data_IF_647537407945
#
_entry.id   IF_647537407945
#
_cell.length_a   1.000
_cell.length_b   1.000
_cell.length_c   1.000
_cell.angle_alpha   90.00
_cell.angle_beta   90.00
_cell.angle_gamma   90.00
#
_symmetry.space_group_name_H-M   'P 1'
#
loop_
_entity.id
_entity.type
_entity.pdbx_description
1 polymer ?
#
# COMPACT_ATOMS: atom_id res chain seq x y z
N UNK A 1 -12.20 -16.60 9.04
CA UNK A 1 -12.10 -17.90 8.66
C UNK A 1 -12.86 -18.84 7.93
N UNK A 2 -14.15 -18.99 8.51
CA UNK A 2 -15.50 -19.62 8.06
C UNK A 2 -15.78 -18.81 6.81
N UNK A 3 -16.07 -17.42 6.40
CA UNK A 3 -16.13 -17.37 5.22
C UNK A 3 -15.60 -17.20 3.97
N UNK A 4 -13.65 -17.71 4.60
CA UNK A 4 -13.16 -18.03 3.24
C UNK A 4 -13.06 -19.55 3.29
N UNK A 5 -13.51 -20.49 3.89
CA UNK A 5 -13.59 -21.90 3.63
C UNK A 5 -15.08 -21.97 2.65
N UNK A 6 -15.77 -21.57 3.00
CA UNK A 6 -17.53 -20.76 2.26
C UNK A 6 -16.74 -20.76 0.80
N UNK A 7 -16.54 -19.64 1.06
CA UNK A 7 -15.36 -18.75 -0.50
C UNK A 7 -14.86 -19.79 -0.98
N UNK A 8 -14.14 -20.62 -0.55
CA UNK A 8 -13.07 -22.07 -1.41
C UNK A 8 -13.62 -22.78 -1.77
N UNK A 9 -14.95 -23.48 -0.95
CA UNK A 9 -16.30 -24.61 -1.41
C UNK A 9 -16.92 -23.77 -2.90
N UNK A 10 -17.18 -22.90 -2.69
CA UNK A 10 -17.93 -22.57 -4.02
C UNK A 10 -17.32 -22.09 -4.72
N UNK A 11 -16.10 -21.78 -4.93
CA UNK A 11 -15.48 -21.10 -5.86
C UNK A 11 -14.79 -23.01 -6.63
N UNK A 12 -14.95 -23.80 -5.31
CA UNK A 12 -14.38 -24.88 -6.70
C UNK A 12 -15.42 -25.67 -7.26
N UNK A 13 -17.01 -25.50 -6.66
CA UNK A 13 -17.89 -25.49 -7.01
C UNK A 13 -18.13 -24.73 -8.46
N UNK A 14 -17.98 -23.89 -8.95
CA UNK A 14 -17.64 -22.64 -9.69
C UNK A 14 -16.52 -23.13 -10.78
N UNK A 15 -15.48 -23.90 -10.60
CA UNK A 15 -14.58 -24.49 -11.27
C UNK A 15 -13.95 -23.13 -11.34
N UNK A 16 -13.55 -22.60 -10.25
CA UNK A 16 -12.50 -21.45 -9.66
C UNK A 16 -11.39 -21.83 -8.78
N UNK A 17 -11.62 -22.80 -8.11
CA UNK A 17 -11.04 -22.94 -6.85
C UNK A 17 -8.95 -23.08 -6.94
N UNK A 18 -8.56 -23.11 -7.99
CA UNK A 18 -7.28 -22.98 -8.24
C UNK A 18 -6.52 -21.92 -8.32
N UNK A 19 -7.91 -20.78 -9.01
CA UNK A 19 -7.01 -19.40 -9.25
C UNK A 19 -7.43 -18.46 -8.14
N UNK A 20 -8.30 -19.19 -7.12
CA UNK A 20 -8.69 -18.24 -6.07
C UNK A 20 -7.64 -18.59 -4.96
N UNK A 21 -7.44 -20.27 -4.97
CA UNK A 21 -6.54 -20.40 -3.93
C UNK A 21 -5.12 -20.07 -4.07
N UNK A 22 -4.70 -19.90 -5.14
CA UNK A 22 -2.76 -19.54 -5.63
C UNK A 22 -3.21 -17.97 -5.37
N UNK A 23 -4.09 -17.03 -5.24
CA UNK A 23 -4.42 -15.58 -4.89
C UNK A 23 -4.16 -15.41 -3.59
N UNK A 24 -5.24 -16.15 -2.64
CA UNK A 24 -4.75 -16.28 -1.42
C UNK A 24 -3.60 -17.11 -0.74
N UNK A 25 -3.20 -17.30 -1.04
CA UNK A 25 -1.47 -17.98 -1.31
C UNK A 25 -0.60 -16.92 -1.31
N UNK A 26 -0.04 -16.41 -2.58
CA UNK A 26 0.63 -15.79 -2.89
C UNK A 26 0.12 -13.87 -2.56
N UNK A 27 -1.05 -13.58 -2.92
CA UNK A 27 -1.45 -11.71 -2.72
C UNK A 27 -1.45 -11.54 -4.01
N UNK A 28 -0.60 -12.28 -4.84
CA UNK A 28 -0.61 -11.36 -6.33
C UNK A 28 -1.44 -10.51 -6.96
N UNK A 29 -1.06 -9.44 -7.57
CA UNK A 29 -2.40 -8.49 -8.17
C UNK A 29 -2.27 -9.48 -9.94
N UNK A 30 -4.37 -8.91 -9.30
CA UNK A 30 -4.47 -9.23 -10.24
C UNK A 30 -4.12 -9.75 -11.78
N UNK A 31 -3.83 -8.69 -12.01
CA UNK A 31 -3.12 -8.79 -13.35
C UNK A 31 -2.12 -9.30 -13.56
N UNK A 32 -1.64 -9.73 -12.66
CA UNK A 32 -0.03 -11.05 -12.02
C UNK A 32 -0.55 -12.29 -12.58
N UNK A 33 -1.42 -12.57 -11.68
CA UNK A 33 -1.98 -13.90 -10.86
C UNK A 33 -2.92 -14.02 -12.58
N UNK A 34 -3.42 -13.45 -13.58
CA UNK A 34 -3.78 -13.23 -15.01
C UNK A 34 -3.01 -13.94 -15.85
N UNK A 35 -1.93 -13.16 -15.96
CA UNK A 35 -0.81 -13.39 -16.75
C UNK A 35 0.02 -14.36 -16.72
N UNK A 36 -0.15 -15.33 -15.67
CA UNK A 36 0.72 -16.60 -15.36
C UNK A 36 0.45 -17.58 -16.52
N UNK A 37 1.26 -18.21 -16.42
CA UNK A 37 1.67 -19.40 -17.39
C UNK A 37 2.48 -20.30 -16.89
N UNK A 38 2.30 -21.85 -17.28
CA UNK A 38 2.55 -23.08 -16.88
C UNK A 38 4.56 -23.20 -16.57
N UNK A 39 4.87 -22.33 -18.04
CA UNK A 39 6.66 -21.98 -17.58
C UNK A 39 7.05 -21.22 -16.85
N UNK A 40 6.13 -20.45 -16.03
CA UNK A 40 6.44 -19.52 -14.83
C UNK A 40 6.75 -20.18 -13.67
N UNK A 41 5.96 -21.76 -13.60
CA UNK A 41 5.94 -22.21 -12.40
C UNK A 41 7.34 -23.78 -12.75
N UNK A 42 8.23 -23.87 -11.37
CA UNK A 42 8.75 -24.71 -11.63
C UNK A 42 8.23 -26.18 -10.32
N UNK A 43 7.74 -27.17 -10.98
CA UNK A 43 7.57 -27.82 -10.02
C UNK A 43 7.83 -28.96 -8.92
N UNK A 44 9.15 -29.04 -9.35
CA UNK A 44 10.72 -29.48 -9.02
C UNK A 44 11.16 -28.56 -7.73
N UNK A 45 11.21 -27.40 -7.50
CA UNK A 45 11.59 -26.43 -6.72
C UNK A 45 10.93 -25.19 -6.25
N UNK A 46 9.25 -25.71 -6.75
CA UNK A 46 8.17 -24.92 -5.86
C UNK A 46 8.16 -23.42 -6.13
N UNK A 47 9.14 -22.58 -7.43
CA UNK A 47 9.26 -21.33 -7.39
C UNK A 47 8.32 -20.97 -8.78
N UNK A 48 7.25 -20.34 -7.83
CA UNK A 48 6.79 -18.85 -9.37
C UNK A 48 7.78 -18.09 -9.14
N UNK A 49 7.87 -18.10 -10.79
CA UNK A 49 8.30 -16.71 -11.09
C UNK A 49 7.26 -15.82 -11.56
N UNK A 50 7.22 -14.28 -10.70
CA UNK A 50 6.17 -13.24 -11.44
C UNK A 50 7.20 -12.05 -12.14
N UNK A 51 6.89 -12.33 -13.34
CA UNK A 51 7.14 -11.36 -14.55
C UNK A 51 6.92 -10.42 -15.68
N UNK A 52 5.28 -10.82 -15.71
CA UNK A 52 4.68 -10.27 -16.41
C UNK A 52 2.89 -9.99 -15.66
N UNK A 53 2.30 -8.64 -16.27
CA UNK A 53 1.06 -8.48 -15.71
C UNK A 53 0.27 -8.35 -16.93
N UNK A 54 -1.07 -8.74 -16.93
CA UNK A 54 -2.42 -8.79 -17.82
C UNK A 54 -3.24 -7.16 -18.09
N UNK A 55 -3.32 -6.54 -18.63
CA UNK A 55 -4.30 -5.23 -18.62
C UNK A 55 -4.43 -5.30 -19.20
N UNK A 56 -5.99 -4.36 -19.79
CA UNK A 56 -6.73 -4.08 -20.61
C UNK A 56 -6.84 -2.59 -21.47
N UNK A 57 -6.37 -2.43 -22.59
CA UNK A 57 -6.28 -1.24 -23.29
C UNK A 57 -7.40 -0.82 -24.33
N UNK A 58 -8.46 -0.05 -24.29
CA UNK A 58 -8.91 -0.42 -25.45
C UNK A 58 -10.24 -1.39 -25.97
N UNK A 59 -10.42 -2.11 -24.76
CA UNK A 59 -11.20 -3.29 -24.69
C UNK A 59 -10.16 -4.91 -25.06
N UNK A 60 -8.97 -4.29 -25.30
CA UNK A 60 -8.18 -5.48 -25.70
C UNK A 60 -7.17 -5.94 -24.52
N UNK A 61 -7.41 -7.14 -24.09
CA UNK A 61 -6.20 -7.42 -23.54
C UNK A 61 -4.60 -7.66 -23.61
N UNK A 62 -4.00 -6.99 -22.78
CA UNK A 62 -2.12 -6.83 -23.30
C UNK A 62 -1.53 -7.65 -22.33
N UNK A 63 -0.39 -8.06 -22.26
CA UNK A 63 0.40 -8.75 -21.55
C UNK A 63 1.25 -7.81 -21.53
N UNK A 64 2.26 -7.66 -21.08
CA UNK A 64 3.18 -6.51 -20.32
C UNK A 64 4.31 -7.00 -19.55
N UNK A 65 5.37 -6.54 -19.33
CA UNK A 65 6.75 -7.18 -18.32
C UNK A 65 5.85 -5.89 -16.65
N UNK A 66 6.16 -5.85 -15.74
CA UNK A 66 5.73 -4.95 -14.86
C UNK A 66 6.50 -3.48 -14.88
N UNK A 67 6.02 -2.61 -14.66
CA UNK A 67 6.54 -0.83 -14.50
C UNK A 67 7.24 -0.96 -13.98
N UNK A 68 7.88 -1.94 -12.79
CA UNK A 68 9.46 -1.82 -12.57
C UNK A 68 9.90 -3.02 -12.06
N UNK A 69 11.55 -3.39 -12.15
CA UNK A 69 12.28 -4.42 -11.91
C UNK A 69 11.96 -4.97 -10.37
N UNK A 70 11.59 -3.91 -9.65
CA UNK A 70 11.20 -4.49 -8.27
C UNK A 70 10.04 -5.51 -7.94
N UNK A 71 9.05 -5.35 -9.31
CA UNK A 71 7.90 -5.95 -9.19
C UNK A 71 8.12 -7.43 -9.83
N UNK A 72 9.24 -7.62 -10.55
CA UNK A 72 9.61 -8.97 -10.89
C UNK A 72 10.32 -9.56 -9.42
N UNK A 73 9.98 -10.81 -9.11
CA UNK A 73 10.01 -11.72 -7.99
C UNK A 73 9.97 -13.30 -8.10
N UNK A 74 10.50 -14.12 -7.42
CA UNK A 74 10.10 -15.13 -7.11
C UNK A 74 9.67 -15.48 -5.78
N UNK A 75 8.28 -16.33 -6.03
CA UNK A 75 7.47 -16.97 -4.61
C UNK A 75 7.83 -18.93 -4.65
N UNK A 76 7.68 -18.78 -3.43
CA UNK A 76 8.20 -20.48 -3.72
C UNK A 76 6.65 -20.55 -2.40
N UNK A 77 5.69 -21.76 -3.29
CA UNK A 77 4.92 -22.38 -3.06
C UNK A 77 4.39 -23.35 -2.11
N UNK A 78 3.78 -23.21 -1.26
CA UNK A 78 3.61 -24.52 -0.63
C UNK A 78 3.24 -25.44 -0.96
N UNK A 79 3.94 -26.84 -0.53
CA UNK A 79 3.35 -28.10 -1.04
C UNK A 79 2.00 -28.66 -1.44
N UNK A 80 1.02 -28.23 -0.57
CA UNK A 80 -0.44 -28.40 -1.11
C UNK A 80 -0.75 -27.78 -1.87
N UNK A 81 -0.40 -26.21 -2.54
CA UNK A 81 -0.63 -25.48 -3.50
C UNK A 81 -0.30 -26.56 -4.21
N UNK A 82 1.23 -26.67 -5.19
CA UNK A 82 1.62 -27.55 -5.54
C UNK A 82 1.07 -28.98 -6.33
N UNK A 83 0.52 -29.30 -5.45
CA UNK A 83 -0.28 -30.87 -5.35
C UNK A 83 -1.41 -30.41 -6.37
N UNK A 84 -2.03 -29.39 -6.02
CA UNK A 84 -4.01 -29.10 -6.56
C UNK A 84 -3.20 -28.45 -8.05
N UNK A 85 -2.27 -27.62 -8.06
CA UNK A 85 -2.22 -27.15 -9.30
C UNK A 85 -1.46 -28.17 -10.18
N UNK A 86 -0.67 -29.24 -10.08
CA UNK A 86 -0.62 -30.06 -10.56
C UNK A 86 -1.48 -30.85 -11.10
N UNK A 87 -2.44 -31.33 -10.50
CA UNK A 87 -3.71 -31.95 -10.85
C UNK A 87 -4.23 -30.95 -11.43
N UNK A 88 -4.78 -30.07 -11.37
CA UNK A 88 -5.33 -28.58 -12.06
C UNK A 88 -4.51 -29.05 -14.02
N UNK A 89 -3.24 -28.57 -13.61
CA UNK A 89 -2.42 -28.57 -15.56
C UNK A 89 -2.92 -30.13 -15.86
N UNK A 90 -3.34 -31.11 -15.17
CA UNK A 90 -3.41 -32.17 -16.37
C UNK A 90 -4.91 -31.97 -17.20
N UNK A 91 -5.66 -31.07 -16.37
CA UNK A 91 -7.36 -30.88 -17.07
C UNK A 91 -7.31 -29.76 -17.64
N UNK A 92 -5.70 -28.66 -18.05
CA UNK A 92 -6.14 -27.61 -19.13
C UNK A 92 -4.82 -27.77 -20.19
N UNK A 93 -5.50 -27.72 -21.25
CA UNK A 93 -4.63 -28.07 -21.97
C UNK A 93 -4.69 -26.25 -22.83
N UNK A 94 -3.65 -25.72 -22.53
CA UNK A 94 -3.16 -23.81 -22.36
C UNK A 94 -1.91 -23.99 -21.84
N UNK A 95 -1.25 -22.82 -22.91
CA UNK A 95 -0.17 -22.25 -21.92
C UNK A 95 -0.27 -21.52 -20.63
N UNK A 96 -1.84 -21.00 -20.49
CA UNK A 96 -2.00 -20.53 -19.43
C UNK A 96 -2.29 -21.17 -17.97
N UNK A 97 -2.12 -20.73 -16.79
CA UNK A 97 -2.58 -21.09 -15.91
C UNK A 97 -3.82 -21.39 -15.55
N UNK A 98 -5.03 -19.59 -16.04
CA UNK A 98 -6.16 -19.97 -15.74
C UNK A 98 -6.71 -19.26 -17.42
N UNK A 99 -6.60 -20.08 -18.19
CA UNK A 99 -6.87 -19.67 -19.67
C UNK A 99 -8.59 -19.14 -19.70
N UNK A 100 -8.97 -18.11 -20.94
CA UNK A 100 -10.19 -18.35 -21.38
C UNK A 100 -11.00 -18.99 -21.25
N UNK A 101 -12.54 -19.41 -21.02
CA UNK A 101 -13.11 -20.19 -21.20
C UNK A 101 -13.77 -20.61 -22.54
N UNK A 102 -13.74 -19.58 -23.06
CA UNK A 102 -13.96 -19.01 -24.70
C UNK A 102 -13.08 -19.44 -25.46
N UNK A 103 -11.99 -18.95 -24.88
CA UNK A 103 -10.60 -18.86 -25.96
C UNK A 103 -9.34 -19.33 -25.39
N UNK A 104 -9.31 -20.61 -25.19
CA UNK A 104 -8.07 -21.52 -24.69
C UNK A 104 -6.59 -21.07 -24.85
N UNK A 105 -6.64 -20.36 -26.06
CA UNK A 105 -5.31 -19.57 -26.23
C UNK A 105 -5.05 -18.35 -25.66
N UNK A 106 -5.82 -17.62 -25.03
CA UNK A 106 -5.69 -16.29 -24.13
C UNK A 106 -6.23 -16.73 -22.71
N UNK A 107 -5.36 -15.95 -21.59
CA UNK A 107 -5.86 -16.10 -20.20
C UNK A 107 -7.47 -15.12 -20.06
N UNK A 108 -7.60 -15.75 -18.68
CA UNK A 108 -9.34 -15.11 -18.64
C UNK A 108 -9.03 -13.40 -18.73
N UNK A 109 -9.86 -12.84 -18.70
CA UNK A 109 -9.66 -11.42 -18.74
C UNK A 109 -10.10 -10.71 -17.34
N UNK A 110 -9.43 -9.54 -16.84
CA UNK A 110 -9.66 -8.91 -15.04
C UNK A 110 -11.21 -8.76 -15.02
N UNK A 111 -11.69 -8.53 -16.10
CA UNK A 111 -13.71 -8.25 -15.76
C UNK A 111 -13.61 -9.48 -15.71
N UNK A 112 -13.89 -10.33 -16.50
CA UNK A 112 -14.20 -12.00 -15.84
C UNK A 112 -13.65 -12.30 -14.39
N UNK A 113 -12.42 -12.50 -14.23
CA UNK A 113 -12.07 -12.55 -12.86
C UNK A 113 -12.54 -12.25 -11.68
N UNK A 114 -13.08 -10.60 -12.08
CA UNK A 114 -13.95 -9.82 -11.16
C UNK A 114 -15.41 -10.37 -11.06
N UNK A 115 -15.70 -10.32 -12.17
CA UNK A 115 -17.25 -11.32 -12.12
C UNK A 115 -17.76 -12.47 -11.46
N UNK A 116 -16.61 -12.87 -11.44
CA UNK A 116 -16.76 -14.73 -11.22
C UNK A 116 -16.18 -14.60 -9.17
N UNK A 117 -15.46 -13.63 -9.06
CA UNK A 117 -15.58 -13.63 -7.82
C UNK A 117 -16.76 -13.10 -7.07
N UNK A 118 -17.35 -12.12 -7.77
CA UNK A 118 -18.52 -11.52 -6.94
C UNK A 118 -19.57 -12.25 -6.89
N UNK A 119 -19.53 -12.98 -8.25
CA UNK A 119 -21.09 -14.49 -8.48
C UNK A 119 -20.59 -15.15 -7.11
N UNK A 120 -19.32 -16.02 -6.85
CA UNK A 120 -18.91 -17.23 -5.99
C UNK A 120 -19.21 -16.11 -4.27
N UNK A 121 -19.04 -15.50 -4.05
CA UNK A 121 -19.31 -14.64 -2.68
C UNK A 121 -20.43 -14.26 -2.53
N UNK A 122 -21.07 -14.01 -3.74
CA UNK A 122 -22.60 -13.71 -3.33
C UNK A 122 -23.63 -15.28 -3.16
N UNK A 123 -22.98 -16.83 -4.25
CA UNK A 123 -23.24 -17.95 -3.41
C UNK A 123 -22.74 -18.52 -2.26
N UNK A 124 -22.33 -17.94 -1.97
CA UNK A 124 -21.36 -18.44 -0.84
C UNK A 124 -22.28 -18.13 0.53
N UNK A 125 -22.85 -16.98 -0.04
CA UNK A 125 -23.56 -16.02 1.46
C UNK A 125 -22.24 -15.22 2.31
N UNK A 126 -21.01 -14.95 1.62
CA UNK A 126 -20.23 -14.10 1.84
C UNK A 126 -20.24 -12.29 2.00
N UNK A 127 -19.48 -11.90 2.48
CA UNK A 127 -19.22 -10.87 2.14
C UNK A 127 -19.02 -10.16 1.07
N UNK A 128 -18.79 -9.07 0.57
CA UNK A 128 -18.67 -8.39 -0.58
C UNK A 128 -17.76 -7.65 -0.57
N UNK A 129 -16.34 -8.28 -1.31
CA UNK A 129 -14.85 -7.66 -1.49
C UNK A 129 -14.60 -7.71 -3.09
N UNK A 130 -13.58 -6.59 -3.07
CA UNK A 130 -12.86 -6.14 -4.24
C UNK A 130 -11.34 -7.34 -4.29
N UNK A 131 -11.49 -7.63 -5.41
CA UNK A 131 -10.45 -8.29 -5.69
C UNK A 131 -9.22 -8.16 -5.10
N UNK A 132 -8.77 -6.79 -4.99
CA UNK A 132 -7.45 -6.19 -4.59
C UNK A 132 -7.74 -7.06 -3.08
N UNK A 133 -8.97 -6.89 -2.07
CA UNK A 133 -9.21 -7.15 -1.11
C UNK A 133 -8.36 -8.38 -0.52
N UNK A 134 -8.17 -9.66 -1.30
CA UNK A 134 -7.96 -10.95 -1.28
C UNK A 134 -6.69 -10.95 -1.33
N UNK A 135 -5.84 -9.97 -1.43
CA UNK A 135 -4.35 -9.71 -1.70
C UNK A 135 -4.12 -9.02 -0.32
N UNK A 136 -5.17 -8.01 0.57
CA UNK A 136 -5.22 -7.77 2.22
C UNK A 136 -5.32 -8.80 2.90
N UNK A 137 -6.25 -9.89 2.61
CA UNK A 137 -6.10 -11.22 3.36
C UNK A 137 -5.29 -12.07 3.17
N UNK A 138 -4.41 -12.12 1.89
CA UNK A 138 -3.45 -12.56 2.68
C UNK A 138 -2.55 -12.11 3.09
N UNK A 139 -2.05 -11.01 3.31
CA UNK A 139 -1.50 -10.16 3.99
C UNK A 139 -1.70 -10.46 5.58
N UNK A 140 -2.91 -10.04 5.38
CA UNK A 140 -3.20 -10.53 7.03
C UNK A 140 -2.66 -11.70 7.51
N UNK A 141 -3.22 -12.85 6.99
CA UNK A 141 -3.41 -14.61 6.98
C UNK A 141 -2.04 -14.72 7.83
N UNK A 142 -0.95 -14.37 6.74
CA UNK A 142 0.99 -14.30 6.53
C UNK A 142 1.19 -13.60 7.86
N UNK A 143 1.18 -12.43 8.22
CA UNK A 143 1.63 -12.01 9.27
C UNK A 143 0.66 -12.68 10.64
N UNK A 144 -0.60 -13.03 10.80
CA UNK A 144 -1.23 -14.00 11.88
C UNK A 144 -0.11 -15.04 12.16
N UNK A 145 0.21 -15.68 10.73
CA UNK A 145 0.91 -16.87 10.98
C UNK A 145 2.58 -16.15 11.10
N UNK A 146 2.60 -15.41 11.29
CA UNK A 146 3.97 -15.02 11.73
C UNK A 146 5.45 -14.99 10.79
N UNK A 147 4.58 -14.53 9.68
CA UNK A 147 5.67 -14.23 8.76
C UNK A 147 6.18 -12.47 9.20
N UNK A 148 7.71 -12.26 8.94
CA UNK A 148 7.56 -10.90 9.01
C UNK A 148 7.51 -10.25 7.84
N UNK A 149 7.77 -8.79 7.81
CA UNK A 149 7.20 -7.56 7.72
C UNK A 149 7.89 -7.87 6.09
N UNK A 150 9.63 -7.87 6.16
CA UNK A 150 10.45 -7.68 5.07
C UNK A 150 9.80 -8.66 3.83
N UNK A 151 9.62 -9.83 4.41
CA UNK A 151 9.51 -11.24 3.45
C UNK A 151 7.96 -11.06 2.82
N UNK A 152 6.95 -10.85 3.78
CA UNK A 152 5.96 -10.21 3.51
C UNK A 152 6.02 -9.07 2.12
N UNK A 153 6.49 -8.07 2.20
CA UNK A 153 6.57 -6.67 1.33
C UNK A 153 7.32 -7.53 0.08
N UNK A 154 8.29 -8.40 0.23
CA UNK A 154 8.80 -8.84 -1.07
C UNK A 154 7.86 -10.00 -1.89
N UNK A 155 7.34 -10.74 -0.92
CA UNK A 155 6.45 -11.20 -1.98
C UNK A 155 5.38 -10.47 -2.24
N UNK A 156 4.87 -9.56 -1.86
CA UNK A 156 4.06 -8.45 -2.49
C UNK A 156 4.50 -7.60 -3.46
N UNK A 157 5.66 -7.39 -3.50
CA UNK A 157 6.24 -6.60 -4.70
C UNK A 157 5.86 -4.98 -4.03
N UNK A 158 6.32 -4.48 -2.78
CA UNK A 158 6.26 -3.32 -2.57
C UNK A 158 6.85 -2.76 -2.99
N UNK A 159 7.11 -1.45 -3.32
CA UNK A 159 8.45 -0.50 -3.77
C UNK A 159 9.02 -0.16 -2.38
N UNK A 160 7.76 0.32 -1.29
CA UNK A 160 7.77 0.97 0.43
C UNK A 160 7.15 0.14 0.83
N UNK A 161 8.24 -0.34 2.06
CA UNK A 161 7.54 -1.24 3.39
C UNK A 161 6.13 0.11 4.18
N UNK A 162 6.49 1.36 3.88
CA UNK A 162 5.37 1.53 4.27
C UNK A 162 3.98 1.36 3.64
N UNK A 163 3.74 0.99 2.80
CA UNK A 163 2.17 -0.07 2.28
C UNK A 163 1.94 -1.20 3.12
N UNK A 164 3.41 -2.08 3.18
CA UNK A 164 2.68 -2.98 4.20
C UNK A 164 2.62 -2.70 5.48
N UNK A 165 3.32 -1.73 6.53
CA UNK A 165 3.21 -1.26 7.74
C UNK A 165 1.68 -0.35 7.59
N UNK A 166 1.26 -0.21 6.42
CA UNK A 166 -0.26 0.39 6.77
C UNK A 166 -1.53 -0.67 7.04
N UNK A 167 -0.82 -2.04 6.78
CA UNK A 167 -1.66 -2.86 6.95
C UNK A 167 -0.94 -3.84 8.16
N UNK A 168 -0.34 -3.44 9.12
CA UNK A 168 0.10 -3.46 10.33
C UNK A 168 -0.71 -2.71 11.55
N UNK A 169 -1.60 -1.86 11.23
CA UNK A 169 -2.60 -0.48 12.01
C UNK A 169 -3.48 -1.76 12.74
N UNK A 170 -3.31 -2.71 12.50
CA UNK A 170 -4.08 -3.88 12.95
C UNK A 170 -3.84 -5.29 13.49
N UNK A 171 -2.52 -5.10 14.28
CA UNK A 171 -2.06 -5.69 15.24
C UNK A 171 -2.95 -6.17 16.40
N UNK A 172 -3.28 -7.65 15.87
CA UNK A 172 -4.13 -7.93 17.00
C UNK A 172 -3.53 -8.32 18.19
N UNK A 173 -4.17 -8.89 19.45
CA UNK A 173 -3.53 -9.34 20.31
C UNK A 173 -3.19 -10.44 20.59
N UNK A 174 -3.95 -11.62 19.62
CA UNK A 174 -3.90 -12.33 19.21
C UNK A 174 -2.31 -12.60 18.83
N UNK A 175 -1.78 -12.03 17.68
CA UNK A 175 -0.15 -11.89 16.86
C UNK A 175 0.72 -11.92 18.33
N UNK A 176 0.13 -10.67 19.43
CA UNK A 176 1.30 -10.23 20.98
C UNK A 176 1.19 -11.62 21.35
N UNK A 177 0.60 -12.00 21.13
CA UNK A 177 0.48 -13.80 22.38
C UNK A 177 1.07 -14.36 21.29
N UNK A 178 0.90 -14.80 20.06
CA UNK A 178 1.47 -15.77 19.20
C UNK A 178 2.75 -15.66 19.28
N UNK A 179 3.24 -14.29 19.36
CA UNK A 179 5.19 -13.84 19.37
C UNK A 179 5.67 -14.24 20.93
N UNK A 180 4.45 -13.91 21.96
CA UNK A 180 5.18 -14.08 23.33
C UNK A 180 5.33 -15.57 23.09
N UNK A 181 4.90 -16.46 22.84
CA UNK A 181 4.73 -17.79 23.17
C UNK A 181 5.60 -18.73 21.52
N UNK A 182 5.96 -17.83 20.81
CA UNK A 182 7.11 -18.38 19.97
C UNK A 182 8.56 -17.89 20.61
N UNK A 183 8.56 -16.53 21.56
CA UNK A 183 9.97 -16.64 22.12
C UNK A 183 9.81 -17.01 23.35
N UNK A 184 8.90 -17.50 23.96
CA UNK A 184 8.66 -18.75 25.04
C UNK A 184 9.29 -20.14 24.90
N UNK A 185 9.02 -20.41 23.49
CA UNK A 185 9.48 -21.67 23.03
C UNK A 185 11.00 -21.31 22.74
N UNK A 186 11.43 -20.39 22.34
CA UNK A 186 12.85 -20.22 21.34
C UNK A 186 13.89 -19.84 22.57
N UNK A 187 13.43 -19.40 23.82
CA UNK A 187 13.91 -19.17 25.24
C UNK A 187 14.71 -20.28 25.71
N UNK A 188 13.29 -21.64 25.33
CA UNK A 188 13.62 -22.82 26.24
C UNK A 188 13.13 -22.87 27.80
N UNK A 189 12.74 -23.95 28.16
CA UNK A 189 12.40 -24.11 29.71
C UNK A 189 13.75 -23.77 29.97
N UNK A 190 14.19 -22.42 30.48
CA UNK A 190 14.81 -21.99 31.80
C UNK A 190 14.76 -23.19 32.70
N UNK A 191 15.26 -24.19 32.91
CA UNK A 191 15.29 -24.99 34.28
C UNK A 191 15.09 -23.57 35.40
N UNK A 192 13.93 -23.69 35.97
CA UNK A 192 14.27 -22.55 37.24
C UNK A 192 14.27 -23.41 38.37
N UNK A 193 15.29 -23.45 38.78
CA UNK A 193 16.19 -24.10 39.63
C UNK A 193 15.61 -23.13 41.29
N UNK A 194 14.54 -24.12 42.19
CA UNK A 194 13.85 -23.45 43.06
C UNK A 194 15.14 -22.77 43.62
N UNK A 195 15.51 -21.62 43.60
CA UNK A 195 16.31 -20.80 44.79
C UNK A 195 15.02 -20.57 45.69
N UNK A 196 15.11 -20.36 47.18
CA UNK A 196 14.23 -19.31 47.95
C UNK A 196 14.05 -18.17 47.25
N UNK A 197 12.36 -18.27 47.62
CA UNK A 197 11.74 -16.30 47.41
C UNK A 197 12.78 -15.60 48.41
N UNK A 198 12.92 -14.52 47.47
CA UNK A 198 13.25 -13.43 47.80
C UNK A 198 12.64 -12.11 47.78
N UNK A 199 12.22 -11.89 48.89
CA UNK A 199 11.26 -10.74 49.32
C UNK A 199 10.88 -9.87 47.93
N UNK A 200 9.15 -9.71 48.12
CA UNK A 200 8.46 -9.19 46.36
C UNK A 200 8.57 -7.86 47.41
N UNK A 201 9.89 -7.25 46.97
CA UNK A 201 10.28 -5.80 46.70
C UNK A 201 9.25 -5.35 45.97
N UNK A 202 8.19 -4.50 46.20
CA UNK A 202 6.85 -3.65 45.51
C UNK A 202 7.01 -3.39 43.80
N UNK A 203 5.64 -3.71 43.28
CA UNK A 203 5.53 -3.62 41.95
C UNK A 203 6.25 -2.08 41.49
N UNK A 204 7.45 -1.81 40.79
CA UNK A 204 8.07 -0.78 40.44
C UNK A 204 6.73 -0.54 39.30
N UNK A 205 6.11 0.53 39.52
CA UNK A 205 5.02 1.04 38.81
C UNK A 205 5.40 1.81 37.47
N UNK A 206 5.54 0.70 36.72
CA UNK A 206 5.49 1.02 35.51
C UNK A 206 5.27 2.48 34.52
N UNK A 207 5.95 3.32 34.73
CA UNK A 207 5.20 4.63 33.95
C UNK A 207 5.29 4.55 32.27
N UNK A 208 4.45 4.11 31.49
CA UNK A 208 4.78 4.36 30.02
C UNK A 208 5.32 5.36 29.64
N UNK A 209 6.66 5.33 29.23
CA UNK A 209 7.87 6.46 28.63
C UNK A 209 6.63 7.28 27.80
N UNK A 210 6.24 8.24 28.03
CA UNK A 210 5.30 9.31 27.31
C UNK A 210 6.24 10.62 27.05
N UNK A 211 7.01 9.76 25.76
CA UNK A 211 8.13 10.38 24.95
C UNK A 211 7.97 11.92 24.63
N UNK A 212 8.53 12.77 25.48
CA UNK A 212 7.77 14.65 25.25
C UNK A 212 7.09 14.70 23.75
N UNK A 213 6.35 14.72 23.44
CA UNK A 213 5.18 15.05 22.08
C UNK A 213 6.50 16.73 22.17
N UNK A 214 6.75 16.93 20.78
CA UNK A 214 7.51 17.72 20.34
C UNK A 214 6.49 18.75 20.09
N UNK A 215 6.88 20.61 20.38
CA UNK A 215 6.04 21.20 19.98
C UNK A 215 5.40 21.34 18.79
N UNK A 216 4.59 22.00 18.07
CA UNK A 216 3.88 21.98 16.67
C UNK A 216 5.03 22.60 16.26
N UNK A 217 4.99 22.37 14.74
CA UNK A 217 6.14 23.27 13.56
C UNK A 217 7.53 23.43 14.16
N UNK A 218 7.89 21.95 14.75
CA UNK A 218 9.61 21.91 15.15
C UNK A 218 10.00 20.44 14.18
N UNK A 219 9.33 19.50 13.46
CA UNK A 219 9.48 18.86 12.53
C UNK A 219 9.89 17.66 13.59
N UNK A 220 10.01 16.71 12.85
CA UNK A 220 10.53 15.03 13.58
C UNK A 220 12.09 15.06 13.11
N UNK A 221 12.40 13.91 14.13
CA UNK A 221 13.99 13.31 13.92
C UNK A 221 13.40 11.97 13.62
N UNK A 222 13.70 10.58 13.17
CA UNK A 222 13.52 10.08 13.22
C UNK A 222 14.88 9.39 12.64
N UNK A 223 15.61 7.74 13.94
CA UNK A 223 16.54 7.03 13.46
C UNK A 223 16.21 5.81 12.36
N UNK A 224 17.10 5.48 11.03
CA UNK A 224 16.56 5.20 10.22
C UNK A 224 16.86 3.87 10.22
N UNK A 225 18.46 4.18 10.68
CA UNK A 225 19.34 3.03 11.05
C UNK A 225 20.64 3.28 12.04
N UNK A 226 21.39 2.63 12.34
CA UNK A 226 22.55 3.01 13.59
C UNK A 226 23.33 3.60 13.30
N UNK A 227 23.43 4.51 12.09
CA UNK A 227 24.13 5.29 11.48
C UNK A 227 23.60 6.55 10.54
N UNK A 228 22.79 6.69 10.29
CA UNK A 228 21.57 7.46 9.29
C UNK A 228 20.31 7.66 10.35
N UNK A 229 20.07 9.17 10.34
CA UNK A 229 18.94 10.00 10.89
C UNK A 229 18.36 11.06 9.83
N UNK A 230 16.85 10.69 9.85
CA UNK A 230 16.21 11.78 8.88
C UNK A 230 15.50 12.78 9.81
N UNK A 231 15.16 14.16 9.29
CA UNK A 231 14.85 15.08 9.71
C UNK A 231 13.79 15.55 8.95
N UNK A 232 12.32 15.38 9.50
CA UNK A 232 11.30 15.73 8.28
C UNK A 232 10.77 17.26 8.99
N UNK A 233 10.13 17.81 7.97
CA UNK A 233 9.41 19.15 7.96
C UNK A 233 8.27 18.87 7.00
N UNK A 234 7.03 18.97 7.72
CA UNK A 234 5.96 19.39 6.75
C UNK A 234 4.89 20.41 6.98
N UNK A 235 5.25 21.43 6.50
CA UNK A 235 4.32 22.60 6.92
C UNK A 235 2.95 22.80 5.94
N UNK A 236 2.35 23.13 5.73
CA UNK A 236 1.16 23.78 5.27
C UNK A 236 1.40 25.19 4.74
N UNK A 237 1.03 25.12 3.36
CA UNK A 237 1.74 26.71 2.77
C UNK A 237 0.50 27.27 3.04
N UNK A 238 0.99 28.51 2.34
CA UNK A 238 -0.64 29.84 1.88
C UNK A 238 -1.65 29.82 1.30
N UNK A 239 -0.97 28.71 -0.04
CA UNK A 239 -1.54 27.91 -0.65
C UNK A 239 -2.45 26.60 -0.16
N UNK A 240 -2.83 26.39 0.85
CA UNK A 240 -3.44 25.00 1.13
C UNK A 240 -2.79 23.95 0.93
N UNK A 241 -1.50 23.68 0.32
CA UNK A 241 -1.27 22.50 -0.07
C UNK A 241 0.03 22.28 1.00
N UNK A 242 0.07 21.16 1.31
CA UNK A 242 1.26 20.55 2.72
C UNK A 242 2.52 19.86 1.18
N UNK A 243 3.91 20.40 1.90
CA UNK A 243 5.02 20.32 1.40
C UNK A 243 6.24 19.68 2.60
N UNK A 244 6.72 18.41 1.98
CA UNK A 244 7.32 17.42 2.93
C UNK A 244 8.92 17.81 2.33
N UNK A 245 9.57 18.32 3.27
CA UNK A 245 11.53 18.13 3.11
C UNK A 245 11.63 17.46 4.06
N UNK A 246 12.63 16.81 3.85
CA UNK A 246 13.34 16.02 4.81
C UNK A 246 15.25 16.37 4.27
N UNK A 247 15.84 15.99 5.46
CA UNK A 247 17.73 16.04 5.71
C UNK A 247 18.04 15.03 6.71
N UNK A 248 18.55 14.61 6.02
CA UNK A 248 19.74 13.43 6.46
C UNK A 248 20.99 13.66 7.26
N UNK A 249 21.53 13.18 8.26
CA UNK A 249 22.47 12.88 8.65
C UNK A 249 23.48 11.74 9.48
N UNK A 250 24.56 11.51 10.19
CA UNK A 250 24.94 10.50 10.36
C UNK A 250 24.99 10.31 12.16
N UNK A 251 24.42 11.86 12.22
CA UNK A 251 24.41 11.61 14.11
C UNK A 251 22.98 12.70 14.25
N UNK A 252 22.37 12.48 15.14
CA UNK A 252 20.74 13.06 16.07
C UNK A 252 21.36 14.46 15.89
N UNK A 253 22.74 14.86 16.55
CA UNK A 253 22.56 15.93 16.75
C UNK A 253 22.73 17.23 15.32
N UNK A 254 23.57 16.37 14.48
CA UNK A 254 23.18 16.84 13.11
C UNK A 254 22.08 17.06 12.41
N UNK A 255 21.50 16.06 12.37
CA UNK A 255 20.11 16.06 12.01
C UNK A 255 19.04 16.97 12.47
N UNK A 256 19.33 17.47 13.64
CA UNK A 256 18.54 18.66 14.45
C UNK A 256 18.97 19.82 14.16
N UNK A 257 20.36 20.33 13.73
CA UNK A 257 21.29 21.18 13.07
C UNK A 257 20.03 21.49 11.91
N UNK A 258 20.41 20.43 10.61
CA UNK A 258 20.15 20.58 9.38
C UNK A 258 18.12 20.68 9.16
N UNK A 259 17.90 19.78 10.66
CA UNK A 259 16.58 20.21 10.68
C UNK A 259 15.69 21.67 10.53
N UNK A 260 16.85 22.57 11.77
CA UNK A 260 16.54 23.90 12.33
C UNK A 260 16.78 24.67 11.04
N UNK A 261 18.10 24.49 10.01
CA UNK A 261 17.88 25.20 9.34
C UNK A 261 16.97 24.79 7.86
N UNK A 262 16.37 23.69 7.88
CA UNK A 262 15.59 23.76 6.71
C UNK A 262 14.62 24.45 7.11
N UNK A 263 14.10 24.28 8.39
CA UNK A 263 12.91 24.84 8.64
C UNK A 263 12.84 26.15 8.42
N UNK A 264 14.15 26.80 8.73
CA UNK A 264 13.73 28.77 8.91
C UNK A 264 13.73 28.96 7.50
N UNK A 265 14.78 27.83 6.46
CA UNK A 265 14.38 28.11 4.65
C UNK A 265 12.92 28.18 4.49
N UNK A 266 12.30 26.64 4.98
CA UNK A 266 10.66 26.99 4.65
C UNK A 266 9.90 27.70 5.12
N UNK A 267 10.25 28.70 6.19
CA UNK A 267 9.40 29.62 6.99
C UNK A 267 9.77 30.65 6.39
N UNK A 268 10.88 31.02 5.63
CA UNK A 268 10.78 32.77 5.15
C UNK A 268 10.47 32.12 3.45
N UNK A 269 10.42 30.68 3.31
CA UNK A 269 9.56 31.09 1.21
C UNK A 269 8.29 31.16 1.64
N UNK A 270 7.90 30.14 3.04
CA UNK A 270 6.29 30.87 3.35
C UNK A 270 5.83 31.91 3.97
N UNK A 271 6.52 33.02 4.08
CA UNK A 271 6.46 34.53 4.81
C UNK A 271 5.96 35.05 3.22
N UNK A 272 7.66 34.91 2.19
CA UNK A 272 7.35 35.39 0.96
C UNK A 272 5.92 34.96 0.20
N UNK A 273 5.95 33.82 -0.04
CA UNK A 273 4.78 33.30 -0.67
C UNK A 273 3.69 34.17 -0.03
N UNK A 274 3.40 34.22 1.09
CA UNK A 274 2.28 35.23 2.08
C UNK A 274 1.85 36.57 1.86
N UNK A 275 3.37 36.90 1.06
CA UNK A 275 3.42 38.29 0.77
C UNK A 275 2.71 38.59 -0.07
N UNK A 276 3.06 37.84 -1.20
CA UNK A 276 2.88 37.88 -2.58
C UNK A 276 1.12 37.30 -2.96
N UNK A 277 0.73 36.57 -1.99
CA UNK A 277 -0.49 36.51 -1.86
C UNK A 277 -1.50 37.31 -1.30
N UNK A 278 -1.18 38.56 -0.22
CA UNK A 278 -2.13 39.40 0.37
C UNK A 278 -1.92 40.29 -0.46
N UNK A 279 -1.45 40.59 -1.63
CA UNK A 279 -1.49 41.79 -2.73
C UNK A 279 -2.55 41.72 -3.33
N UNK A 280 -3.43 40.57 -4.02
CA UNK A 280 -4.78 40.22 -4.74
C UNK A 280 -5.93 39.97 -3.59
N UNK A 281 -7.05 40.54 -3.85
CA UNK A 281 -7.50 39.98 -2.39
C UNK A 281 -8.69 38.94 -3.62
N UNK A 282 -9.64 37.63 -2.86
CA UNK A 282 -10.14 36.59 -3.43
C UNK A 282 -11.57 37.36 -3.47
N UNK A 283 -11.98 36.60 -4.71
CA UNK A 283 -12.87 37.40 -4.49
C UNK A 283 -14.28 37.06 -3.43
N UNK A 284 -15.06 37.91 -3.13
CA UNK A 284 -15.89 37.58 -1.89
C UNK A 284 -16.78 36.25 -2.04
N UNK A 285 -17.09 35.98 -3.05
CA UNK A 285 -17.99 34.42 -2.79
C UNK A 285 -17.44 33.50 -3.56
N UNK A 286 -16.44 33.05 -3.26
CA UNK A 286 -15.77 31.37 -3.57
C UNK A 286 -15.94 30.09 -2.26
N UNK A 287 -16.47 29.29 -3.00
CA UNK A 287 -16.54 27.88 -1.82
C UNK A 287 -14.73 27.64 -1.47
N UNK A 288 -15.42 26.86 -0.33
CA UNK A 288 -13.40 26.55 0.22
C UNK A 288 -12.66 25.54 -0.99
N UNK A 289 -13.64 24.58 -1.93
CA UNK A 289 -12.95 24.12 -2.86
C UNK A 289 -12.18 25.31 -4.00
N UNK A 290 -13.36 26.05 -4.92
CA UNK A 290 -12.84 26.71 -5.60
C UNK A 290 -11.81 27.87 -5.00
N UNK A 291 -11.59 28.22 -3.89
CA UNK A 291 -10.91 29.17 -3.10
C UNK A 291 -9.20 28.44 -3.08
N UNK A 292 -9.21 26.82 -2.65
CA UNK A 292 -8.42 26.42 -2.76
C UNK A 292 -7.68 25.94 -4.48
N UNK A 293 -8.42 26.06 -5.38
CA UNK A 293 -8.29 25.80 -6.66
C UNK A 293 -7.48 27.36 -7.16
N UNK A 294 -8.57 28.32 -6.72
CA UNK A 294 -8.16 29.88 -7.02
C UNK A 294 -6.44 30.41 -6.27
N UNK A 295 -6.39 29.69 -5.17
CA UNK A 295 -5.09 30.16 -4.31
C UNK A 295 -3.63 29.50 -5.42
N UNK A 296 -3.92 28.10 -5.83
CA UNK A 296 -2.87 27.34 -6.50
C UNK A 296 -2.78 28.02 -7.69
N UNK A 297 -3.99 28.15 -8.66
CA UNK A 297 -3.75 28.81 -10.08
C UNK A 297 -3.75 30.13 -9.84
N UNK A 298 -3.54 30.97 -9.28
CA UNK A 298 -3.32 32.21 -8.94
C UNK A 298 -1.44 32.06 -9.28
N UNK A 299 -0.94 31.30 -8.41
CA UNK A 299 0.51 31.26 -7.94
C UNK A 299 0.91 30.55 -9.11
N UNK A 300 0.92 29.82 -10.05
CA UNK A 300 1.14 29.02 -10.64
C UNK A 300 0.73 28.85 -12.30
N UNK A 301 0.83 29.92 -12.78
CA UNK A 301 -0.02 30.61 -13.88
C UNK A 301 0.61 29.74 -14.82
N UNK A 302 1.69 28.89 -14.92
CA UNK A 302 1.92 27.77 -16.29
C UNK A 302 0.88 26.42 -15.88
N UNK A 303 0.70 25.96 -15.15
CA UNK A 303 -0.18 24.86 -14.55
C UNK A 303 -1.19 24.66 -14.92
N UNK A 304 -1.42 24.28 -15.84
CA UNK A 304 -2.76 24.36 -16.88
C UNK A 304 -3.65 22.80 -16.83
N UNK A 305 -2.69 21.93 -16.62
CA UNK A 305 -3.28 20.42 -16.84
C UNK A 305 -4.21 19.95 -15.78
N UNK A 306 -5.42 19.60 -15.55
CA UNK A 306 -6.51 19.10 -14.70
C UNK A 306 -5.94 18.44 -13.54
N UNK A 307 -4.82 17.04 -13.95
CA UNK A 307 -4.65 15.85 -13.02
C UNK A 307 -3.35 16.53 -12.61
N UNK A 308 -2.38 17.32 -12.78
CA UNK A 308 -1.65 17.93 -12.01
C UNK A 308 -1.78 19.03 -10.91
N UNK A 309 -2.88 19.76 -11.27
CA UNK A 309 -3.97 20.49 -10.53
C UNK A 309 -4.62 19.69 -9.86
N UNK A 310 -5.37 18.83 -9.70
CA UNK A 310 -5.74 17.87 -8.54
C UNK A 310 -4.84 17.40 -7.64
N UNK A 311 -3.59 16.86 -8.58
CA UNK A 311 -2.63 16.45 -7.60
C UNK A 311 -2.24 17.29 -6.37
N UNK A 312 -2.06 18.18 -7.30
CA UNK A 312 -1.20 19.58 -5.87
C UNK A 312 -2.63 20.39 -5.00
N UNK A 313 -3.64 20.25 -5.82
CA UNK A 313 -4.76 21.17 -4.47
C UNK A 313 -5.07 20.03 -3.54
N UNK A 314 -5.19 18.50 -3.85
CA UNK A 314 -5.88 17.91 -3.27
C UNK A 314 -7.24 17.78 -3.51
N UNK A 315 -8.02 18.23 -4.03
CA UNK A 315 -8.94 18.14 -4.76
C UNK A 315 -9.24 16.70 -5.89
N UNK A 316 -10.61 16.34 -6.46
CA UNK A 316 -10.87 15.35 -6.87
C UNK A 316 -10.85 16.20 -8.47
N UNK A 317 -10.63 15.04 -9.48
CA UNK A 317 -10.01 15.64 -11.06
C UNK A 317 -11.35 16.19 -11.42
N UNK A 318 -12.26 15.70 -11.40
CA UNK A 318 -13.55 16.00 -11.42
C UNK A 318 -14.35 17.50 -10.80
N UNK A 319 -13.74 17.83 -9.83
CA UNK A 319 -14.12 19.04 -8.88
C UNK A 319 -13.02 20.19 -9.63
N UNK A 320 -11.70 20.09 -9.95
CA UNK A 320 -11.10 20.79 -10.74
C UNK A 320 -11.57 20.89 -11.76
N UNK A 321 -12.07 19.88 -13.12
CA UNK A 321 -12.45 19.90 -14.22
C UNK A 321 -13.60 21.13 -14.26
N UNK A 322 -14.42 20.95 -13.31
CA UNK A 322 -15.80 21.70 -12.61
C UNK A 322 -15.59 23.23 -12.72
N UNK A 323 -14.79 23.53 -11.83
CA UNK A 323 -14.47 24.96 -11.23
C UNK A 323 -13.23 25.61 -11.88
N UNK A 324 -12.36 24.78 -12.85
CA UNK A 324 -11.34 25.38 -13.79
C UNK A 324 -12.15 26.45 -14.67
N UNK A 325 -13.03 26.49 -15.77
CA UNK A 325 -12.86 27.69 -16.27
C UNK A 325 -13.62 29.31 -15.22
N UNK A 326 -14.29 29.19 -14.20
CA UNK A 326 -14.77 30.52 -13.81
C UNK A 326 -13.45 30.56 -12.88
N UNK A 327 -12.94 29.87 -12.45
CA UNK A 327 -11.56 30.27 -11.42
C UNK A 327 -10.26 31.01 -12.54
N UNK A 328 -10.31 30.24 -13.85
CA UNK A 328 -9.29 31.01 -14.80
C UNK A 328 -9.84 32.57 -15.30
N UNK A 329 -11.38 31.94 -15.67
CA UNK A 329 -11.96 33.25 -16.02
C UNK A 329 -11.74 34.91 -15.19
N UNK A 330 -11.79 34.43 -14.07
CA UNK A 330 -11.95 35.24 -12.35
C UNK A 330 -10.00 35.79 -12.11
N UNK A 331 -8.81 35.05 -12.96
CA UNK A 331 -7.45 35.21 -12.92
C UNK A 331 -7.24 35.85 -14.35
N UNK A 332 -8.54 36.15 -15.04
CA UNK A 332 -8.14 36.87 -16.81
C UNK A 332 -7.37 36.19 -17.39
N UNK A 333 -7.17 34.69 -17.17
CA UNK A 333 -6.98 33.62 -18.40
C UNK A 333 -8.04 33.69 -19.62
N UNK A 334 -7.40 33.39 -20.89
CA UNK A 334 -8.07 33.19 -21.74
C UNK A 334 -8.04 31.78 -21.58
N UNK A 335 -9.30 31.15 -21.91
CA UNK A 335 -9.42 29.62 -22.01
C UNK A 335 -9.28 29.18 -24.01
N UNK A 336 -7.41 28.55 -23.61
CA UNK A 336 -7.39 27.92 -25.09
C UNK A 336 -7.90 26.50 -24.69
N UNK A 337 -8.92 26.41 -25.09
CA UNK A 337 -9.40 25.04 -25.68
C UNK A 337 -9.02 24.15 -25.61
#
# INVERSE_FOLDING_TARGET
REELQKFLIQAQADGYYELFLLDLCTGLRRGELIALQWEDLNFETGVLTVNKQAYTVNGELQIIPPKTKASVRKLVLPPAVLAVLREYRRKVDSRWMFPSPVKADRPITPGVARRRLQTILERADCKRVRFHDLRHTFATLALENGMDVKTLSAMLGHVSAVTTLDIYTHITGDMQRAAAASIDRSIGKAELREEAEPERKGIVDFQPYVGKKRKPGTGCVTEINDHLFEGRYSPIWPDGTQHSRNVYAHTREECEEKLKALITEMNEERKNLKEQLAGIAPPEKLTKKQRKLWDYMRLHPEVTEFSTLAKRTGLARNTVKKHYGMVAAMLGRTMTL
#
